data_IF_855174052640
#
_entry.id   IF_855174052640
#
_cell.length_a   1.000
_cell.length_b   1.000
_cell.length_c   1.000
_cell.angle_alpha   90.00
_cell.angle_beta   90.00
_cell.angle_gamma   90.00
#
_symmetry.space_group_name_H-M   'P 1'
#
loop_
_entity.id
_entity.type
_entity.pdbx_description
1 polymer ?
#
# COMPACT_ATOMS: atom_id res chain seq x y z
N UNK A 1 1.72 13.84 10.97
CA UNK A 1 1.61 14.93 9.66
C UNK A 1 0.36 14.81 9.65
N UNK A 2 -0.30 16.26 8.63
CA UNK A 2 -0.96 16.64 8.07
C UNK A 2 -1.36 16.36 6.45
N UNK A 3 -2.59 15.93 6.30
CA UNK A 3 -3.06 15.54 5.08
C UNK A 3 -4.09 16.51 4.80
N UNK A 4 -4.46 17.87 3.73
CA UNK A 4 -5.36 18.34 3.62
C UNK A 4 -5.57 17.82 2.18
N UNK A 5 -6.91 17.28 2.27
CA UNK A 5 -7.07 16.29 0.81
C UNK A 5 -8.39 17.56 0.63
N UNK A 6 -8.30 17.68 -0.69
CA UNK A 6 -9.07 18.20 -1.92
C UNK A 6 -9.80 17.30 -2.47
N UNK A 7 -11.27 16.79 -1.99
CA UNK A 7 -11.61 15.47 -2.01
C UNK A 7 -12.92 16.09 -3.18
N UNK A 8 -13.12 17.41 -3.40
CA UNK A 8 -13.81 17.84 -4.55
C UNK A 8 -13.09 17.02 -6.17
N UNK A 9 -11.58 17.29 -5.56
CA UNK A 9 -10.67 17.31 -7.03
C UNK A 9 -10.32 15.69 -6.74
N UNK A 10 -9.78 15.08 -6.20
CA UNK A 10 -9.18 13.76 -6.04
C UNK A 10 -10.27 12.50 -6.02
N UNK A 11 -11.49 12.99 -5.10
CA UNK A 11 -12.31 11.94 -4.89
C UNK A 11 -11.62 10.64 -4.73
N UNK A 12 -12.05 9.63 -4.55
CA UNK A 12 -11.82 8.26 -4.17
C UNK A 12 -10.08 7.81 -4.33
N UNK A 13 -9.42 8.66 -5.76
CA UNK A 13 -8.33 8.38 -5.75
C UNK A 13 -7.57 9.06 -5.06
N UNK A 14 -7.74 9.61 -4.10
CA UNK A 14 -6.80 10.86 -3.14
C UNK A 14 -6.62 10.17 -1.80
N UNK A 15 -7.80 9.09 -1.60
CA UNK A 15 -7.52 7.66 -0.41
C UNK A 15 -6.81 6.93 -0.43
N UNK A 16 -6.33 6.48 -1.44
CA UNK A 16 -5.20 5.80 -1.87
C UNK A 16 -4.25 5.51 -0.41
N UNK A 17 -4.00 4.86 0.25
CA UNK A 17 -2.71 4.92 1.09
C UNK A 17 -3.29 5.24 2.47
N UNK A 18 -4.92 4.95 3.06
CA UNK A 18 -5.55 5.32 3.87
C UNK A 18 -4.87 4.08 5.23
N UNK A 19 -4.65 2.82 4.59
CA UNK A 19 -4.72 2.13 5.28
C UNK A 19 -3.17 2.07 5.99
N UNK A 20 -2.44 3.08 5.62
CA UNK A 20 -1.25 3.81 6.14
C UNK A 20 -0.98 4.78 7.06
N UNK A 21 -2.38 5.26 7.13
CA UNK A 21 -2.34 6.36 8.42
C UNK A 21 -1.69 5.40 9.86
N UNK A 22 -1.13 6.71 10.95
CA UNK A 22 -0.81 6.19 11.95
C UNK A 22 -1.68 7.18 12.73
N UNK A 23 -1.64 7.22 14.25
CA UNK A 23 -2.65 7.66 15.35
C UNK A 23 -2.07 9.35 15.34
N UNK A 24 -0.81 9.60 14.70
CA UNK A 24 -0.22 10.97 14.95
C UNK A 24 -0.79 12.29 13.65
N UNK A 25 -1.33 11.36 12.97
CA UNK A 25 -1.72 11.83 11.66
C UNK A 25 -2.74 12.47 11.97
N UNK A 26 -3.06 13.96 11.19
CA UNK A 26 -4.33 14.71 10.81
C UNK A 26 -4.81 14.82 9.44
N UNK A 27 -5.98 14.71 9.19
CA UNK A 27 -6.86 14.27 7.54
C UNK A 27 -7.64 15.43 8.15
N UNK A 28 -7.69 16.72 7.37
CA UNK A 28 -8.68 17.11 7.04
C UNK A 28 -9.41 17.07 5.29
N UNK A 29 -10.47 16.97 5.41
CA UNK A 29 -10.98 16.52 4.12
C UNK A 29 -12.22 18.04 3.95
N UNK A 30 -11.35 18.68 2.81
CA UNK A 30 -12.82 19.56 1.99
C UNK A 30 -13.02 19.42 1.35
N UNK A 31 -14.51 19.58 1.07
CA UNK A 31 -15.61 18.79 -0.01
C UNK A 31 -16.76 19.86 -0.34
N UNK A 32 -17.31 19.94 -1.54
CA UNK A 32 -18.73 20.62 -1.80
C UNK A 32 -19.70 19.48 -1.78
N UNK A 33 -20.97 19.62 -2.22
CA UNK A 33 -21.97 18.55 -2.46
C UNK A 33 -21.52 17.83 -3.63
N UNK A 34 -20.82 18.20 -4.40
CA UNK A 34 -19.80 17.42 -5.80
C UNK A 34 -19.38 15.93 -5.41
N UNK A 35 -18.87 16.01 -3.97
CA UNK A 35 -18.16 14.68 -3.50
C UNK A 35 -18.61 14.68 -2.41
N UNK A 36 -19.30 14.28 -1.49
CA UNK A 36 -19.79 14.23 -0.30
C UNK A 36 -19.83 12.47 0.04
N UNK A 37 -19.36 11.78 -0.69
CA UNK A 37 -19.26 10.04 -0.21
C UNK A 37 -17.84 9.18 -0.32
N UNK A 38 -17.97 8.72 0.28
CA UNK A 38 -16.75 7.64 0.97
C UNK A 38 -16.88 6.12 0.39
N UNK A 39 -15.98 5.51 0.28
CA UNK A 39 -15.53 4.19 -0.11
C UNK A 39 -15.68 3.86 1.81
N UNK A 40 -16.88 2.78 1.87
CA UNK A 40 -16.26 2.46 3.58
C UNK A 40 -15.50 1.49 4.01
N UNK A 41 -14.20 0.74 3.19
CA UNK A 41 -13.59 0.55 3.39
C UNK A 41 -12.55 1.61 3.84
N UNK A 42 -12.35 2.63 3.05
CA UNK A 42 -11.25 4.07 3.56
C UNK A 42 -11.58 4.32 4.28
N UNK A 43 -13.16 4.84 4.94
CA UNK A 43 -13.36 5.32 6.51
C UNK A 43 -13.27 4.32 7.23
N UNK A 44 -12.90 3.02 7.08
CA UNK A 44 -12.74 1.90 8.25
C UNK A 44 -10.98 2.11 8.73
N UNK A 45 -10.17 2.11 7.35
CA UNK A 45 -9.27 2.69 7.78
C UNK A 45 -8.60 3.93 8.56
N UNK A 46 -9.19 4.70 8.04
CA UNK A 46 -8.92 6.07 8.74
C UNK A 46 -9.35 5.93 10.39
N UNK A 47 -10.66 5.13 11.01
CA UNK A 47 -10.89 4.47 11.61
C UNK A 47 -10.06 4.32 12.70
N UNK A 48 -9.71 2.89 12.11
CA UNK A 48 -8.63 1.62 12.75
C UNK A 48 -7.26 2.86 12.83
N UNK A 49 -6.69 3.66 12.07
CA UNK A 49 -5.58 3.91 12.70
C UNK A 49 -5.91 5.07 13.63
N UNK A 50 -6.87 5.56 14.32
CA UNK A 50 -6.76 6.54 15.67
C UNK A 50 -6.40 8.02 15.11
N UNK A 51 -6.30 7.99 13.92
CA UNK A 51 -5.86 9.38 13.40
C UNK A 51 -7.17 10.67 13.83
N UNK A 52 -6.39 11.84 13.89
CA UNK A 52 -7.46 13.24 14.10
C UNK A 52 -8.06 13.12 12.69
N UNK A 53 -9.34 13.45 12.44
CA UNK A 53 -10.58 13.15 11.40
C UNK A 53 -10.99 14.93 11.85
N UNK A 54 -10.81 16.06 10.48
CA UNK A 54 -11.26 16.56 10.20
C UNK A 54 -12.05 17.30 9.04
N UNK A 55 -13.12 17.24 9.03
CA UNK A 55 -14.21 17.67 7.89
C UNK A 55 -14.90 18.73 7.55
N UNK A 56 -14.35 19.68 6.28
CA UNK A 56 -14.57 20.91 5.91
C UNK A 56 -15.50 21.02 4.65
N UNK A 57 -17.24 21.03 5.43
CA UNK A 57 -17.99 21.09 3.70
C UNK A 57 -17.74 23.03 3.52
N UNK A 58 -17.77 22.80 2.26
CA UNK A 58 -17.94 24.42 1.19
C UNK A 58 -19.59 24.86 1.73
N UNK A 59 -19.60 25.99 2.17
CA UNK A 59 -20.70 26.58 2.62
C UNK A 59 -21.42 27.44 1.11
N UNK A 60 -20.78 27.99 0.98
CA UNK A 60 -21.33 28.95 -0.76
C UNK A 60 -20.05 28.32 -1.51
N UNK A 61 -21.19 28.08 -2.33
CA UNK A 61 -20.26 27.55 -3.90
C UNK A 61 -20.29 29.08 -4.87
N UNK A 62 -18.85 28.82 -4.51
CA UNK A 62 -18.07 29.72 -5.65
C UNK A 62 -17.13 29.33 -6.22
N UNK A 63 -16.97 29.98 -7.80
CA UNK A 63 -15.52 29.46 -7.95
C UNK A 63 -14.35 28.99 -7.06
N UNK A 64 -13.25 28.51 -7.03
CA UNK A 64 -12.09 28.47 -6.53
C UNK A 64 -12.20 28.41 -4.64
N UNK A 65 -13.79 28.42 -4.26
CA UNK A 65 -14.13 28.67 -3.07
C UNK A 65 -13.53 27.91 -2.20
N UNK A 66 -13.16 26.37 -2.51
CA UNK A 66 -13.05 25.36 -1.87
C UNK A 66 -11.31 25.65 -1.41
N UNK A 67 -10.64 25.61 -2.34
CA UNK A 67 -9.00 26.45 -2.75
C UNK A 67 -8.65 26.99 -1.69
N UNK A 68 -9.52 28.50 -1.23
CA UNK A 68 -9.32 29.25 0.02
C UNK A 68 -9.47 28.80 0.83
N UNK A 69 -10.28 27.80 1.56
CA UNK A 69 -10.22 27.12 3.11
C UNK A 69 -9.47 26.23 3.10
N UNK A 70 -8.63 25.74 1.92
CA UNK A 70 -7.37 24.95 1.91
C UNK A 70 -6.55 25.57 2.44
N UNK A 71 -6.39 27.27 1.55
CA UNK A 71 -4.87 27.63 1.61
C UNK A 71 -5.31 28.23 3.16
N UNK A 72 -6.69 28.62 3.40
CA UNK A 72 -6.53 29.13 5.13
C UNK A 72 -6.37 28.08 6.35
N UNK A 73 -6.90 26.84 5.79
CA UNK A 73 -5.90 25.86 6.64
C UNK A 73 -4.34 25.68 6.83
N UNK A 74 -4.14 25.60 5.78
CA UNK A 74 -2.25 25.61 5.76
C UNK A 74 -2.00 26.71 6.23
N UNK A 75 -2.33 27.93 6.12
CA UNK A 75 -1.69 28.79 6.99
C UNK A 75 -2.00 29.02 8.74
N UNK A 76 -2.99 28.21 9.16
CA UNK A 76 -3.41 28.08 9.99
C UNK A 76 -2.32 27.08 10.56
N UNK A 77 -2.34 25.79 10.58
CA UNK A 77 -1.67 24.71 10.63
C UNK A 77 0.26 25.30 11.02
N UNK A 78 0.25 25.64 9.98
CA UNK A 78 1.94 26.51 9.90
C UNK A 78 2.09 27.10 10.94
N UNK A 79 1.09 27.60 11.16
CA UNK A 79 1.36 29.13 12.52
C UNK A 79 0.59 28.32 13.59
N UNK A 80 0.51 27.16 14.09
CA UNK A 80 0.47 26.43 14.96
C UNK A 80 1.32 25.56 15.53
N UNK A 81 2.61 25.10 14.27
CA UNK A 81 3.48 24.60 14.00
C UNK A 81 4.27 24.80 12.55
N UNK A 82 5.11 25.67 12.94
CA UNK A 82 6.05 26.07 11.90
C UNK A 82 6.61 24.69 11.11
N UNK A 83 7.06 23.56 12.10
CA UNK A 83 7.25 22.18 11.69
C UNK A 83 6.76 21.52 10.99
N UNK A 84 5.40 21.31 10.99
CA UNK A 84 4.45 20.91 10.66
C UNK A 84 5.18 20.43 9.12
N UNK A 85 4.49 18.76 9.02
CA UNK A 85 4.37 18.61 7.30
C UNK A 85 3.22 18.26 7.33
N UNK A 86 2.94 18.99 6.22
CA UNK A 86 1.39 19.18 5.26
C UNK A 86 1.87 18.59 3.99
N UNK A 87 0.72 17.81 3.50
CA UNK A 87 0.47 16.99 2.04
C UNK A 87 -0.49 17.41 1.43
N UNK A 88 -0.61 18.71 0.31
CA UNK A 88 -1.78 18.76 0.16
C UNK A 88 -2.44 17.55 -1.08
N UNK A 89 -3.53 16.96 -0.63
CA UNK A 89 -3.83 16.01 -1.74
C UNK A 89 -4.78 16.76 -2.83
N UNK A 90 -4.72 17.09 -3.97
CA UNK A 90 -5.17 17.71 -5.23
C UNK A 90 -4.31 17.18 -6.28
N UNK A 91 -5.36 16.93 -7.34
CA UNK A 91 -4.59 16.78 -9.02
C UNK A 91 -4.80 18.16 -9.68
N UNK A 92 -4.99 19.28 -9.04
CA UNK A 92 -4.85 20.66 -9.22
C UNK A 92 -3.76 21.35 -9.30
N UNK A 93 -3.04 21.72 -10.10
CA UNK A 93 -1.95 22.01 -10.67
C UNK A 93 -1.94 23.72 -9.62
N UNK A 94 -3.11 24.27 -9.76
CA UNK A 94 -2.92 25.40 -9.02
C UNK A 94 -2.32 26.24 -7.76
N UNK A 95 -2.48 25.05 -6.87
CA UNK A 95 -1.95 24.67 -5.42
C UNK A 95 -0.13 24.96 -5.57
N UNK A 96 0.30 24.91 -6.69
CA UNK A 96 1.35 25.12 -6.52
C UNK A 96 1.96 26.84 -6.30
N UNK A 97 1.01 27.33 -6.46
CA UNK A 97 0.61 28.48 -5.85
C UNK A 97 1.46 28.49 -4.22
N UNK A 98 0.54 28.04 -3.62
CA UNK A 98 1.27 27.58 -2.12
C UNK A 98 2.20 27.34 -2.01
N UNK A 99 2.65 26.19 -2.72
CA UNK A 99 4.18 25.84 -2.79
C UNK A 99 5.22 26.92 -2.90
N UNK A 100 5.07 27.37 -3.81
CA UNK A 100 5.77 28.19 -4.28
C UNK A 100 5.88 29.72 -2.92
N UNK A 101 4.96 30.52 -2.41
CA UNK A 101 4.68 31.19 -1.22
C UNK A 101 5.29 30.17 -0.02
N UNK A 102 5.09 29.05 1.04
CA UNK A 102 5.68 28.69 1.59
C UNK A 102 6.62 27.85 1.78
N UNK A 103 7.04 27.53 0.69
CA UNK A 103 8.54 26.82 0.34
C UNK A 103 9.44 28.01 0.97
N UNK A 104 9.83 28.76 0.39
CA UNK A 104 10.99 29.66 0.85
C UNK A 104 10.84 30.13 2.50
N UNK A 105 9.83 29.89 2.98
CA UNK A 105 9.89 30.55 4.61
C UNK A 105 9.60 29.23 5.54
N UNK A 106 9.81 27.62 4.69
CA UNK A 106 10.03 26.64 5.59
C UNK A 106 11.47 26.07 5.40
N UNK A 107 11.57 25.56 6.98
CA UNK A 107 13.28 25.55 7.29
C UNK A 107 13.83 24.31 7.12
N UNK A 108 12.88 23.05 6.66
CA UNK A 108 13.05 21.97 6.48
C UNK A 108 12.74 21.57 5.23
N UNK A 109 13.04 21.05 4.39
CA UNK A 109 12.75 19.66 2.79
C UNK A 109 11.64 19.37 3.08
N UNK A 110 10.97 19.28 2.53
CA UNK A 110 9.64 19.12 2.09
C UNK A 110 8.62 18.80 3.22
N UNK A 111 8.53 19.64 4.01
CA UNK A 111 7.39 20.41 4.93
C UNK A 111 5.95 20.80 4.48
N UNK A 112 6.59 21.02 2.81
CA UNK A 112 5.08 21.11 2.14
C UNK A 112 5.05 20.31 0.84
N UNK A 113 4.16 19.13 0.06
CA UNK A 113 4.08 18.66 -0.89
C UNK A 113 2.81 18.91 -1.91
N UNK A 114 2.46 18.84 -2.95
CA UNK A 114 1.11 18.55 -3.10
C UNK A 114 1.10 17.30 -4.35
N UNK A 115 0.53 16.17 -3.98
CA UNK A 115 0.29 14.84 -4.07
C UNK A 115 -1.21 14.50 -4.78
N UNK A 116 -1.13 13.59 -5.60
CA UNK A 116 -2.51 13.04 -6.17
C UNK A 116 -3.10 12.20 -4.92
N UNK A 117 -2.89 11.34 -4.20
CA UNK A 117 -2.88 10.41 -2.97
C UNK A 117 -2.08 9.98 -1.88
N UNK A 118 -2.73 9.71 -0.78
CA UNK A 118 -1.79 9.74 0.62
C UNK A 118 -0.75 8.91 0.24
N UNK A 119 -0.86 7.91 -0.25
CA UNK A 119 0.41 7.00 -0.11
C UNK A 119 2.09 7.52 -0.71
N UNK A 120 1.15 8.10 -1.74
CA UNK A 120 2.25 9.00 -2.25
C UNK A 120 2.76 10.40 -1.99
N UNK A 121 2.18 10.84 -1.11
CA UNK A 121 2.54 12.17 0.23
C UNK A 121 3.02 11.42 1.16
N UNK A 122 2.73 9.80 1.70
CA UNK A 122 3.66 9.20 2.98
C UNK A 122 4.85 9.25 2.21
N UNK A 123 4.89 8.40 1.00
CA UNK A 123 6.11 8.42 -0.11
C UNK A 123 7.13 9.63 -0.13
N UNK A 124 6.74 10.54 -0.19
CA UNK A 124 7.33 12.02 -0.36
C UNK A 124 7.43 12.17 0.97
N UNK A 125 7.37 12.85 1.95
CA UNK A 125 7.17 12.93 3.53
C UNK A 125 8.15 12.58 4.61
N UNK A 126 7.73 11.13 4.61
CA UNK A 126 8.48 10.24 5.59
C UNK A 126 9.67 10.20 5.28
N UNK A 127 10.22 10.12 6.42
CA UNK A 127 11.70 9.63 6.03
C UNK A 127 11.70 8.03 5.84
N UNK A 128 13.31 7.62 5.42
CA UNK A 128 13.10 6.25 5.60
C UNK A 128 12.60 5.45 7.19
N UNK A 129 11.94 4.46 6.70
CA UNK A 129 11.35 3.99 8.12
C UNK A 129 10.01 2.86 7.15
N UNK A 130 9.65 1.74 8.92
CA UNK A 130 8.64 1.22 7.98
C UNK A 130 7.29 1.00 7.24
N UNK A 131 6.95 2.50 7.72
CA UNK A 131 5.58 2.98 6.69
C UNK A 131 5.51 3.04 5.37
N UNK A 132 6.86 3.83 5.41
CA UNK A 132 7.40 3.86 3.77
C UNK A 132 7.63 3.17 3.23
N UNK A 133 8.42 2.06 3.37
CA UNK A 133 8.40 0.82 3.12
C UNK A 133 7.44 -0.48 2.86
N UNK A 134 6.35 -0.28 3.69
CA UNK A 134 4.77 -0.84 3.27
C UNK A 134 4.38 -0.23 2.42
N UNK A 135 4.96 1.32 2.25
CA UNK A 135 4.02 1.77 0.84
C UNK A 135 5.12 2.11 -0.28
N UNK A 136 5.90 1.19 -0.03
CA UNK A 136 7.15 0.62 -1.48
C UNK A 136 6.61 -0.77 -1.78
N UNK A 137 6.33 -1.47 -1.05
CA UNK A 137 5.94 -2.79 -1.38
C UNK A 137 4.70 -2.46 -1.73
N UNK A 138 3.43 -1.69 -1.30
CA UNK A 138 2.38 -1.89 -1.77
C UNK A 138 2.19 -1.31 -3.16
N UNK A 139 3.01 -0.41 -3.45
CA UNK A 139 2.87 0.51 -4.48
C UNK A 139 4.26 0.04 -5.56
N UNK A 140 4.91 -0.80 -5.36
CA UNK A 140 5.81 -1.11 -6.63
C UNK A 140 4.57 -1.63 -7.21
N UNK A 141 5.62 -1.24 -8.52
CA UNK A 141 5.08 -1.40 -10.22
C UNK A 141 5.41 -2.67 -10.57
N UNK A 142 5.22 -3.74 -10.73
CA UNK A 142 5.19 -4.80 -10.92
C UNK A 142 5.44 -5.27 -12.56
N UNK A 143 6.28 -5.77 -13.30
CA UNK A 143 6.22 -6.34 -14.78
C UNK A 143 5.45 -7.33 -15.22
N UNK A 144 4.27 -7.27 -15.45
CA UNK A 144 2.92 -8.44 -16.03
C UNK A 144 3.81 -9.18 -16.49
N UNK A 145 4.46 -9.09 -17.86
CA UNK A 145 4.97 -10.81 -18.18
C UNK A 145 5.90 -11.22 -17.34
N UNK A 146 6.12 -10.57 -16.32
CA UNK A 146 7.28 -11.48 -15.60
C UNK A 146 6.69 -11.73 -14.25
N UNK A 147 5.40 -11.02 -13.98
CA UNK A 147 4.36 -12.07 -13.26
C UNK A 147 3.89 -12.86 -13.54
N UNK A 148 3.38 -13.16 -14.89
CA UNK A 148 2.34 -13.90 -15.63
C UNK A 148 3.28 -15.19 -15.56
N UNK A 149 4.37 -14.77 -15.82
CA UNK A 149 5.80 -16.19 -15.82
C UNK A 149 5.44 -16.96 -15.44
N UNK A 150 5.80 -16.72 -13.65
CA UNK A 150 5.97 -17.00 -12.12
C UNK A 150 4.25 -17.36 -11.93
N UNK A 151 3.13 -17.19 -12.67
CA UNK A 151 2.50 -17.60 -12.46
C UNK A 151 1.91 -18.91 -12.91
N UNK A 152 2.23 -18.99 -14.41
CA UNK A 152 2.20 -20.31 -15.64
C UNK A 152 3.55 -21.03 -14.82
N UNK A 153 4.45 -20.84 -14.00
CA UNK A 153 5.40 -21.71 -13.83
C UNK A 153 4.90 -22.84 -12.69
N UNK A 154 4.14 -21.36 -11.71
CA UNK A 154 3.10 -22.08 -9.97
C UNK A 154 2.41 -22.80 -10.40
N UNK A 155 1.35 -22.61 -11.68
CA UNK A 155 0.36 -23.70 -12.30
C UNK A 155 0.79 -24.67 -12.75
N UNK A 156 2.24 -24.54 -13.93
CA UNK A 156 2.91 -25.84 -14.50
C UNK A 156 3.15 -26.76 -13.20
N UNK A 157 3.17 -26.25 -11.88
CA UNK A 157 4.42 -27.09 -10.62
C UNK A 157 3.13 -27.70 -9.89
N UNK A 158 1.57 -26.68 -9.68
CA UNK A 158 0.82 -27.47 -9.29
C UNK A 158 0.30 -28.80 -10.06
N UNK A 159 -0.15 -28.80 -11.32
CA UNK A 159 -0.50 -29.99 -12.64
C UNK A 159 0.65 -30.96 -11.78
N UNK A 160 1.86 -30.63 -12.14
CA UNK A 160 2.79 -31.62 -11.92
C UNK A 160 2.62 -32.72 -10.73
N UNK A 161 2.40 -31.79 -9.64
CA UNK A 161 2.35 -31.74 -8.18
C UNK A 161 0.97 -33.04 -8.34
N UNK A 162 0.53 -32.78 -8.65
CA UNK A 162 -1.38 -33.00 -8.42
C UNK A 162 -1.23 -34.52 -9.31
N UNK A 163 -0.61 -34.76 -10.51
CA UNK A 163 -0.69 -35.84 -10.85
C UNK A 163 0.88 -36.78 -10.45
N UNK A 164 1.59 -36.38 -9.46
CA UNK A 164 2.13 -37.68 -9.56
C UNK A 164 2.07 -37.67 -7.73
N UNK A 165 1.35 -37.07 -7.10
CA UNK A 165 0.91 -37.81 -5.75
C UNK A 165 -0.78 -37.69 -5.67
N UNK A 166 -1.50 -38.08 -7.12
CA UNK A 166 -2.93 -38.66 -7.34
C UNK A 166 -3.15 -39.83 -7.34
N UNK A 167 -4.14 -40.78 -6.55
CA UNK A 167 -3.92 -42.23 -6.13
C UNK A 167 -3.32 -42.10 -5.03
N UNK A 168 -2.48 -41.35 -4.06
CA UNK A 168 -2.09 -41.56 -2.98
C UNK A 168 -2.39 -40.98 -1.78
N UNK A 169 -1.69 -41.35 -0.61
CA UNK A 169 -2.32 -40.60 1.05
C UNK A 169 -1.89 -39.33 1.11
N UNK A 170 -1.26 -38.55 0.16
CA UNK A 170 -0.98 -37.27 0.35
C UNK A 170 -1.86 -36.72 -0.70
N UNK A 171 -2.78 -36.39 -1.25
CA UNK A 171 -3.70 -36.08 -1.97
C UNK A 171 -4.01 -34.69 -0.90
N UNK A 172 -4.27 -34.53 0.14
CA UNK A 172 -4.83 -33.64 1.04
C UNK A 172 -3.89 -32.63 1.00
N UNK A 173 -2.60 -32.97 1.02
CA UNK A 173 -1.07 -32.51 1.44
C UNK A 173 -0.53 -31.44 0.36
N UNK A 174 -1.24 -31.71 -1.02
CA UNK A 174 -1.17 -31.20 -2.49
C UNK A 174 -0.50 -29.58 -2.27
N UNK A 175 -1.67 -28.77 -1.74
CA UNK A 175 -1.01 -27.17 -1.10
C UNK A 175 0.20 -27.60 -0.47
N UNK A 176 0.07 -28.01 0.57
CA UNK A 176 1.23 -27.44 1.33
C UNK A 176 3.03 -27.98 0.52
N UNK A 177 2.65 -29.19 -0.19
CA UNK A 177 4.09 -29.69 -0.88
C UNK A 177 4.11 -28.65 -1.86
N UNK A 178 2.96 -28.20 -2.52
CA UNK A 178 3.32 -27.02 -3.71
C UNK A 178 3.85 -25.32 -3.40
N UNK A 179 2.95 -24.98 -1.81
CA UNK A 179 3.98 -24.06 -1.57
C UNK A 179 5.52 -24.54 -0.77
N UNK A 180 5.84 -25.80 -0.48
CA UNK A 180 6.98 -25.85 -0.08
C UNK A 180 8.04 -25.92 -1.47
N UNK A 181 7.58 -25.94 -2.03
CA UNK A 181 8.44 -26.29 -3.27
C UNK A 181 9.02 -25.12 -3.86
N UNK A 182 7.61 -24.41 -3.63
CA UNK A 182 7.92 -22.88 -4.68
C UNK A 182 8.55 -22.33 -3.89
N UNK A 183 9.01 -22.63 -2.36
CA UNK A 183 10.18 -21.77 -1.39
C UNK A 183 11.45 -22.59 -1.61
N UNK A 184 11.28 -23.00 -1.97
CA UNK A 184 12.73 -23.84 -2.02
C UNK A 184 13.64 -23.88 -3.44
N UNK A 185 14.19 -22.97 -3.82
CA UNK A 185 15.65 -22.63 -4.37
C UNK A 185 16.49 -23.43 -4.44
N UNK A 186 16.76 -24.27 -3.98
CA UNK A 186 17.33 -25.67 -3.77
C UNK A 186 17.39 -26.75 -3.36
N UNK A 187 17.96 -27.81 -3.79
CA UNK A 187 17.66 -28.97 -3.36
C UNK A 187 17.87 -29.42 -2.07
N UNK A 188 18.61 -28.69 -1.65
CA UNK A 188 19.00 -28.84 -0.04
C UNK A 188 18.10 -28.58 1.18
N UNK A 189 17.97 -26.97 0.38
CA UNK A 189 16.72 -26.19 1.27
C UNK A 189 15.16 -27.19 1.26
N UNK A 190 15.08 -27.92 0.23
CA UNK A 190 13.52 -28.79 -0.26
C UNK A 190 13.97 -29.86 0.74
N UNK A 191 14.72 -30.58 0.73
CA UNK A 191 14.91 -31.62 1.54
C UNK A 191 14.51 -30.95 3.16
N UNK A 192 15.50 -29.90 3.82
CA UNK A 192 14.84 -29.56 4.68
C UNK A 192 14.03 -29.31 5.32
N UNK A 193 13.16 -28.85 4.18
CA UNK A 193 11.82 -27.82 4.49
C UNK A 193 10.39 -29.32 4.19
N UNK A 194 10.81 -30.55 3.70
CA UNK A 194 10.49 -31.61 3.40
C UNK A 194 10.20 -32.35 4.54
N UNK A 195 11.14 -32.01 5.33
CA UNK A 195 11.18 -32.60 6.62
C UNK A 195 10.59 -31.91 7.79
N UNK A 196 10.72 -30.61 7.81
CA UNK A 196 10.01 -30.03 8.92
C UNK A 196 8.82 -29.75 8.80
N UNK A 197 8.01 -29.71 7.16
CA UNK A 197 6.73 -29.43 7.31
C UNK A 197 6.16 -30.99 8.02
N UNK A 198 6.33 -31.95 7.39
CA UNK A 198 5.48 -33.56 6.87
C UNK A 198 6.51 -34.43 7.77
N UNK A 199 7.62 -33.81 8.62
CA UNK A 199 8.47 -35.04 9.58
C UNK A 199 9.15 -36.25 8.91
N UNK A 200 9.83 -36.59 9.58
CA UNK A 200 11.22 -37.16 9.18
C UNK A 200 10.77 -38.26 8.10
N UNK A 201 9.76 -39.31 8.25
CA UNK A 201 9.55 -40.65 7.44
C UNK A 201 8.82 -40.08 6.27
N UNK A 202 7.19 -38.99 6.30
CA UNK A 202 6.78 -38.59 5.00
C UNK A 202 7.65 -37.62 4.30
N UNK A 203 8.53 -36.71 5.30
CA UNK A 203 9.46 -35.55 4.55
C UNK A 203 10.32 -36.30 3.46
N UNK A 204 10.77 -37.59 3.85
CA UNK A 204 11.64 -37.99 3.30
C UNK A 204 10.53 -38.71 1.92
N UNK A 205 9.99 -39.39 1.90
CA UNK A 205 9.15 -39.96 1.02
C UNK A 205 8.86 -38.94 -0.16
N UNK A 206 7.98 -37.76 0.31
CA UNK A 206 7.88 -36.69 -0.23
C UNK A 206 8.88 -35.93 -1.45
N UNK A 207 10.06 -35.73 -0.47
CA UNK A 207 11.31 -35.23 -1.00
C UNK A 207 11.79 -36.23 -2.22
N UNK A 208 11.96 -37.70 -1.88
CA UNK A 208 12.20 -38.71 -3.29
C UNK A 208 11.22 -38.64 -4.28
N UNK A 209 9.88 -38.66 -4.10
CA UNK A 209 8.95 -38.58 -5.35
C UNK A 209 9.34 -37.40 -5.72
N UNK A 210 9.47 -36.26 -5.74
CA UNK A 210 9.87 -35.06 -5.89
C UNK A 210 10.97 -35.16 -6.65
N UNK A 211 11.73 -35.67 -6.53
CA UNK A 211 13.69 -35.45 -6.72
C UNK A 211 13.60 -36.91 -7.58
N UNK A 212 12.92 -37.74 -8.11
CA UNK A 212 13.21 -38.93 -8.84
C UNK A 212 12.32 -38.46 -9.74
N UNK A 213 11.36 -37.19 -9.98
CA UNK A 213 10.62 -36.98 -11.06
C UNK A 213 11.04 -36.03 -11.90
N UNK A 214 12.55 -36.14 -12.13
CA UNK A 214 13.06 -34.91 -12.86
C UNK A 214 12.45 -33.08 -12.39
N UNK A 215 12.18 -32.67 -11.27
CA UNK A 215 11.82 -31.56 -10.87
C UNK A 215 12.89 -31.13 -11.29
N UNK A 216 13.66 -30.82 -12.54
CA UNK A 216 14.77 -29.61 -12.44
C UNK A 216 14.31 -28.35 -11.74
N UNK A 217 14.26 -27.72 -10.02
CA UNK A 217 14.83 -27.02 -9.28
C UNK A 217 16.16 -26.11 -9.63
#
# INVERSE_FOLDING_TARGET
MYFVIDYENVNYAGLEGTEFLEKEDTISFFYSNASDKIVAYRMKHIKDSGCNLEICKLKNVGKNALDFYIASKIGEIFAMDHNAKIAIISADKDYKALLDYWKPRLQVQNQLVLCKSLAKAINSICGEGKRKNLVKERMCVLDLMSEFAKYEERKSIVDRISKLFSGTDYENLISQIVDMVILSDKPKVLYLNSLRTFGRNTGMEVYRKIKNCEMSI
#
